data_IF_567905535009
#
_entry.id   IF_567905535009
#
_cell.length_a   1.000
_cell.length_b   1.000
_cell.length_c   1.000
_cell.angle_alpha   90.00
_cell.angle_beta   90.00
_cell.angle_gamma   90.00
#
_symmetry.space_group_name_H-M   'P 1'
#
loop_
_entity.id
_entity.type
_entity.pdbx_description
1 polymer ?
#
# COMPACT_ATOMS: atom_id res chain seq x y z
N UNK A 1 3.62 -13.59 8.35
CA UNK A 1 2.09 -14.82 8.03
C UNK A 1 1.00 -14.20 8.87
N UNK A 2 0.49 -12.64 7.44
CA UNK A 2 -0.75 -12.28 7.56
C UNK A 2 -2.06 -13.62 7.41
N UNK A 3 -2.42 -13.83 9.00
CA UNK A 3 -3.97 -14.95 8.86
C UNK A 3 -4.53 -14.11 9.67
N UNK A 4 -5.74 -13.78 9.11
CA UNK A 4 -6.79 -13.79 9.53
C UNK A 4 -7.17 -14.47 11.05
N UNK A 5 -7.54 -13.95 12.25
CA UNK A 5 -7.78 -14.23 13.60
C UNK A 5 -9.16 -14.95 13.48
N UNK A 6 -9.83 -14.66 12.42
CA UNK A 6 -10.98 -15.83 12.06
C UNK A 6 -11.92 -16.02 11.28
N UNK A 7 -12.24 -17.26 11.18
CA UNK A 7 -12.54 -17.71 10.05
C UNK A 7 -13.59 -17.39 8.76
N UNK A 8 -13.27 -17.44 7.12
CA UNK A 8 -13.94 -16.78 6.47
C UNK A 8 -15.37 -16.74 6.27
N UNK A 9 -15.81 -17.65 6.61
CA UNK A 9 -17.21 -17.55 7.03
C UNK A 9 -17.77 -16.69 8.20
N UNK A 10 -17.20 -16.53 9.04
CA UNK A 10 -17.70 -15.21 10.22
C UNK A 10 -17.16 -14.15 9.95
N UNK A 11 -16.24 -13.95 8.86
CA UNK A 11 -15.87 -12.63 8.64
C UNK A 11 -16.79 -12.12 7.34
N UNK A 12 -17.14 -13.21 7.08
CA UNK A 12 -18.33 -12.50 5.62
C UNK A 12 -19.51 -12.43 6.50
N UNK A 13 -20.46 -13.28 7.57
CA UNK A 13 -21.09 -13.54 8.37
C UNK A 13 -21.21 -11.44 8.99
N UNK A 14 -20.33 -11.54 9.35
CA UNK A 14 -19.64 -10.30 10.22
C UNK A 14 -20.07 -8.87 9.59
N UNK A 15 -19.56 -8.91 8.15
CA UNK A 15 -19.54 -8.35 7.35
C UNK A 15 -20.55 -7.93 6.54
N UNK A 16 -21.56 -8.81 6.38
CA UNK A 16 -23.04 -9.11 5.93
C UNK A 16 -23.93 -8.43 6.94
N UNK A 17 -23.29 -8.35 8.29
CA UNK A 17 -24.33 -7.73 9.10
C UNK A 17 -24.02 -6.35 9.36
N UNK A 18 -22.95 -6.09 9.05
CA UNK A 18 -22.34 -4.53 8.98
C UNK A 18 -23.24 -3.68 7.64
N UNK A 19 -23.49 -4.24 6.68
CA UNK A 19 -24.09 -4.23 5.15
C UNK A 19 -25.84 -3.79 5.18
N UNK A 20 -25.88 -5.05 6.26
CA UNK A 20 -27.22 -4.78 6.20
C UNK A 20 -27.64 -3.74 7.53
N UNK A 21 -26.55 -2.86 8.13
CA UNK A 21 -27.14 -1.68 9.14
C UNK A 21 -26.27 -0.35 8.28
N UNK A 22 -25.86 -0.55 7.42
CA UNK A 22 -25.52 0.22 6.60
C UNK A 22 -25.96 0.97 5.49
N UNK A 23 -27.21 -0.21 5.08
CA UNK A 23 -28.65 -0.06 4.25
C UNK A 23 -29.67 0.37 5.09
N UNK A 24 -30.12 -0.01 6.05
CA UNK A 24 -30.84 0.69 7.05
C UNK A 24 -30.82 1.72 7.09
N UNK A 25 -29.54 2.62 7.74
CA UNK A 25 -29.42 4.20 7.58
C UNK A 25 -29.81 4.92 6.46
N UNK A 26 -28.60 4.00 5.39
CA UNK A 26 -29.62 4.76 3.63
C UNK A 26 -30.74 4.50 3.51
N UNK A 27 -31.57 3.88 3.76
CA UNK A 27 -32.90 3.49 3.42
C UNK A 27 -33.99 4.41 4.65
N UNK A 28 -33.29 5.35 5.52
CA UNK A 28 -34.05 6.22 6.43
C UNK A 28 -33.43 7.13 5.90
N UNK A 29 -31.95 7.80 5.67
CA UNK A 29 -31.73 9.10 5.90
C UNK A 29 -31.20 9.21 4.26
N UNK A 30 -31.52 10.20 3.34
CA UNK A 30 -31.77 10.41 1.86
C UNK A 30 -29.83 10.48 1.66
N UNK A 31 -29.53 9.75 0.64
CA UNK A 31 -28.35 10.02 0.40
C UNK A 31 -27.15 10.40 0.96
N UNK A 32 -26.21 9.77 1.65
CA UNK A 32 -24.92 9.89 2.23
C UNK A 32 -23.87 9.08 1.99
N UNK A 33 -22.84 10.12 0.73
CA UNK A 33 -22.23 9.29 -0.08
C UNK A 33 -20.89 8.83 0.72
N UNK A 34 -20.96 9.28 2.05
CA UNK A 34 -19.95 9.06 3.03
C UNK A 34 -19.74 7.04 3.32
N UNK A 35 -21.23 6.89 3.97
CA UNK A 35 -21.66 5.45 3.97
C UNK A 35 -21.49 4.70 3.11
N UNK A 36 -21.82 4.77 1.78
CA UNK A 36 -21.49 3.85 0.61
C UNK A 36 -20.10 4.39 0.31
N UNK A 37 -19.24 5.45 0.69
CA UNK A 37 -17.86 4.89 0.47
C UNK A 37 -16.91 4.24 2.15
N UNK A 38 -17.89 4.10 2.52
CA UNK A 38 -17.57 2.79 4.05
C UNK A 38 -17.89 1.92 3.58
N UNK A 39 -18.72 1.49 2.76
CA UNK A 39 -19.64 0.02 2.17
C UNK A 39 -18.00 -0.40 1.40
N UNK A 40 -18.06 0.41 0.56
CA UNK A 40 -17.04 0.19 -0.62
C UNK A 40 -15.72 -0.52 -0.35
N UNK A 41 -15.44 0.39 0.96
CA UNK A 41 -13.93 0.50 1.54
C UNK A 41 -13.77 -1.16 1.87
N UNK A 42 -14.93 -1.71 3.21
CA UNK A 42 -15.06 -2.40 3.79
C UNK A 42 -15.70 -3.75 2.64
N UNK A 43 -16.02 -3.88 1.82
CA UNK A 43 -15.89 -4.90 0.59
C UNK A 43 -14.27 -5.18 -0.28
N UNK A 44 -13.63 -4.05 -0.39
CA UNK A 44 -12.47 -3.97 -0.84
C UNK A 44 -11.39 -4.12 -0.09
N UNK A 45 -11.27 -4.45 1.62
CA UNK A 45 -10.50 -4.82 1.99
C UNK A 45 -11.05 -5.95 2.51
N UNK A 46 -12.12 -6.78 2.48
CA UNK A 46 -11.84 -7.88 2.31
C UNK A 46 -12.28 -8.83 1.32
N UNK A 47 -11.65 -8.45 -0.04
CA UNK A 47 -11.82 -9.07 -1.16
C UNK A 47 -10.13 -9.01 -0.83
N UNK A 48 -9.31 -7.83 -0.75
CA UNK A 48 -7.96 -7.56 -0.41
C UNK A 48 -7.08 -8.97 0.39
N UNK A 49 -8.17 -9.75 1.33
CA UNK A 49 -7.57 -10.69 2.44
C UNK A 49 -7.33 -11.61 1.89
N UNK A 50 -7.76 -12.13 0.74
CA UNK A 50 -7.36 -13.60 -0.15
C UNK A 50 -6.06 -12.98 -1.34
N UNK A 51 -6.24 -11.82 -1.40
CA UNK A 51 -4.87 -11.86 -2.28
C UNK A 51 -3.73 -11.19 -2.06
N UNK A 52 -3.94 -10.41 -0.30
CA UNK A 52 -2.52 -9.68 -0.10
C UNK A 52 -1.54 -10.76 0.41
N UNK A 53 -1.73 -11.97 0.84
CA UNK A 53 -0.42 -12.51 0.63
C UNK A 53 0.15 -13.21 -0.61
N UNK A 54 -0.25 -13.16 -1.55
CA UNK A 54 0.01 -13.48 -2.76
C UNK A 54 0.84 -11.90 -3.32
N UNK A 55 0.57 -10.64 -3.23
CA UNK A 55 0.70 -9.15 -3.35
C UNK A 55 2.17 -9.21 -2.34
N UNK A 56 2.04 -9.91 -1.28
CA UNK A 56 3.31 -9.45 0.02
C UNK A 56 4.29 -10.46 -0.33
N UNK A 57 4.21 -11.41 -1.02
CA UNK A 57 5.28 -11.84 -1.86
C UNK A 57 6.04 -12.10 -2.11
N UNK A 58 7.22 -11.01 -2.58
CA UNK A 58 8.13 -10.22 -3.16
C UNK A 58 9.26 -11.61 -3.66
N UNK A 59 9.29 -12.74 -3.02
CA UNK A 59 10.26 -13.58 -3.05
C UNK A 59 10.30 -14.11 -4.89
N UNK A 60 9.37 -13.72 -5.34
CA UNK A 60 8.91 -14.16 -6.96
C UNK A 60 9.71 -13.16 -7.66
N UNK A 61 9.77 -11.38 -7.15
CA UNK A 61 10.04 -10.49 -8.17
C UNK A 61 11.88 -10.88 -8.28
N UNK A 62 11.75 -10.45 -10.04
CA UNK A 62 13.57 -10.98 -10.37
C UNK A 62 14.62 -10.25 -9.49
N UNK A 63 15.88 -10.79 -9.92
CA UNK A 63 16.85 -10.02 -9.12
C UNK A 63 16.73 -8.71 -9.61
N UNK A 64 16.77 -8.41 -10.87
CA UNK A 64 16.55 -7.26 -11.68
C UNK A 64 15.67 -5.72 -11.03
N UNK A 65 14.25 -6.72 -11.22
CA UNK A 65 13.67 -5.80 -10.05
C UNK A 65 14.03 -5.41 -8.78
N UNK A 66 14.11 -6.27 -7.94
CA UNK A 66 14.58 -6.12 -6.51
C UNK A 66 16.25 -4.81 -6.45
N UNK A 67 17.17 -5.19 -7.49
CA UNK A 67 17.74 -3.99 -7.63
C UNK A 67 18.15 -3.24 -8.22
N UNK A 68 16.81 -2.95 -8.91
CA UNK A 68 15.98 -1.77 -9.33
C UNK A 68 15.50 -0.64 -8.21
N UNK A 69 14.86 -1.60 -6.98
CA UNK A 69 14.09 -0.68 -6.01
C UNK A 69 15.37 -0.79 -4.61
N UNK A 70 16.39 -1.37 -5.09
CA UNK A 70 17.27 -1.27 -3.56
C UNK A 70 16.93 -2.27 -2.81
N UNK A 71 15.71 -3.21 -3.04
CA UNK A 71 15.05 -4.36 -1.91
C UNK A 71 15.74 -5.35 -1.71
N UNK A 72 17.60 -5.57 -1.81
CA UNK A 72 18.02 -6.42 -1.28
C UNK A 72 18.67 -6.55 -0.10
N UNK A 73 19.27 -5.14 -0.35
CA UNK A 73 20.37 -5.22 1.17
C UNK A 73 20.74 -3.64 1.47
N UNK A 74 21.37 -3.65 2.54
CA UNK A 74 21.33 -2.44 3.07
C UNK A 74 20.70 -1.11 3.55
N UNK A 75 21.00 0.12 3.53
CA UNK A 75 19.80 1.25 4.27
C UNK A 75 18.55 1.11 3.26
N UNK A 76 18.60 0.87 1.92
CA UNK A 76 17.60 0.93 1.40
C UNK A 76 16.42 0.09 0.93
N UNK A 77 16.47 -1.32 1.76
CA UNK A 77 16.15 -2.94 1.60
C UNK A 77 14.88 -2.32 2.25
N UNK A 78 14.50 -1.56 3.37
CA UNK A 78 13.30 -2.00 3.89
C UNK A 78 12.14 -0.94 2.68
N UNK A 79 12.33 0.29 2.56
CA UNK A 79 12.06 1.26 1.53
C UNK A 79 11.89 0.89 0.62
N UNK A 80 12.48 0.29 -0.32
CA UNK A 80 12.36 -0.69 -1.60
C UNK A 80 11.55 -1.81 -1.31
N UNK A 81 11.52 -2.29 -0.47
CA UNK A 81 10.67 -2.92 -0.24
C UNK A 81 9.17 -2.69 -0.40
N UNK A 82 9.05 -1.52 0.58
CA UNK A 82 7.66 -0.77 0.77
C UNK A 82 7.56 0.08 -0.61
N UNK A 83 8.46 0.58 -1.87
CA UNK A 83 8.04 0.65 -2.78
C UNK A 83 7.61 -0.14 -3.99
N UNK A 84 8.07 -1.17 -3.89
CA UNK A 84 7.67 -2.75 -4.71
C UNK A 84 6.28 -3.43 -4.14
N UNK A 85 5.87 -3.46 -2.98
CA UNK A 85 4.80 -3.37 -2.46
C UNK A 85 3.85 -2.45 -2.95
N UNK A 86 3.73 -0.84 -2.98
CA UNK A 86 3.17 -0.05 -3.46
C UNK A 86 2.69 -0.24 -5.49
N UNK A 87 4.24 -0.49 -5.96
CA UNK A 87 3.73 -0.97 -7.32
C UNK A 87 2.89 -2.24 -7.86
N UNK A 88 3.01 -3.53 -6.58
CA UNK A 88 2.22 -4.46 -6.62
C UNK A 88 0.60 -4.46 -6.28
N UNK A 89 0.75 -2.96 -5.37
CA UNK A 89 -1.08 -3.06 -4.98
C UNK A 89 -1.37 -1.83 -5.98
N UNK A 90 -0.56 -1.15 -6.55
CA UNK A 90 -0.95 -0.31 -7.93
C UNK A 90 -1.71 -1.51 -9.05
N UNK A 91 -0.81 -2.19 -9.37
CA UNK A 91 -1.29 -3.65 -10.28
C UNK A 91 -2.21 -4.27 -9.89
N UNK A 92 -2.80 -4.22 -8.42
CA UNK A 92 -3.74 -5.28 -8.19
C UNK A 92 -5.37 -4.33 -7.86
N UNK A 93 -4.93 -2.97 -8.50
CA UNK A 93 -6.02 -1.81 -8.42
C UNK A 93 -6.37 -1.04 -7.31
N UNK A 94 -5.46 -1.38 -6.30
CA UNK A 94 -5.76 -0.53 -5.29
C UNK A 94 -5.47 1.13 -5.47
N UNK A 95 -6.40 1.48 -5.05
CA UNK A 95 -7.14 3.50 -5.60
C UNK A 95 -5.75 3.93 -4.86
N UNK A 96 -5.50 4.07 -3.14
CA UNK A 96 -5.03 4.93 -2.33
C UNK A 96 -4.06 4.18 -1.90
N UNK A 97 -2.30 4.46 -2.15
CA UNK A 97 -1.44 3.35 -1.53
C UNK A 97 -0.68 4.75 -1.07
N UNK A 98 -0.55 4.56 0.51
CA UNK A 98 0.75 5.54 1.59
C UNK A 98 1.80 4.59 1.72
N UNK A 99 3.20 5.49 1.39
CA UNK A 99 4.42 4.80 1.61
C UNK A 99 4.95 5.70 2.54
N UNK A 100 5.31 5.03 3.67
CA UNK A 100 6.15 6.43 5.13
C UNK A 100 7.48 6.01 4.60
N UNK A 101 8.31 7.20 4.71
CA UNK A 101 9.89 6.83 5.57
C UNK A 101 10.28 7.97 6.52
N UNK A 102 10.12 7.25 7.72
CA UNK A 102 10.53 8.07 8.63
C UNK A 102 11.60 8.76 9.19
N UNK A 103 11.68 9.35 10.49
CA UNK A 103 13.03 9.88 11.42
C UNK A 103 13.14 10.68 10.65
N UNK A 104 12.95 12.26 9.56
CA UNK A 104 13.08 12.73 9.24
C UNK A 104 13.63 14.18 10.31
N UNK A 105 12.38 14.15 11.29
CA UNK A 105 12.57 15.20 11.80
C UNK A 105 13.68 15.22 13.34
N UNK A 106 14.92 15.33 12.95
CA UNK A 106 16.20 15.21 13.32
C UNK A 106 16.10 16.93 14.41
N UNK A 107 17.10 16.41 15.67
CA UNK A 107 17.88 17.71 15.96
C UNK A 107 19.14 17.79 16.89
N UNK A 108 19.69 16.84 16.12
CA UNK A 108 20.86 16.48 16.08
C UNK A 108 21.73 15.52 15.56
N UNK A 109 22.84 15.30 15.08
CA UNK A 109 23.21 14.61 14.05
C UNK A 109 22.96 14.63 12.58
N UNK A 110 22.43 15.88 12.35
CA UNK A 110 21.71 16.85 11.20
C UNK A 110 22.49 16.18 10.16
N UNK A 111 23.56 16.16 9.77
CA UNK A 111 25.00 15.84 8.38
C UNK A 111 24.21 14.50 7.90
N UNK A 112 24.91 13.48 9.17
CA UNK A 112 25.31 11.91 9.05
C UNK A 112 23.57 11.86 8.73
N UNK A 113 22.63 11.58 9.84
CA UNK A 113 21.48 11.09 9.78
C UNK A 113 20.57 11.69 8.62
N UNK A 114 20.21 13.06 8.47
CA UNK A 114 20.38 13.29 6.85
C UNK A 114 20.25 12.87 6.01
N UNK A 115 21.59 12.64 5.62
CA UNK A 115 22.22 11.97 4.54
C UNK A 115 22.00 10.27 4.90
N UNK A 116 21.95 9.50 5.88
CA UNK A 116 21.69 8.41 5.77
C UNK A 116 20.01 8.08 5.37
N UNK A 117 18.89 9.24 5.50
CA UNK A 117 17.98 9.02 4.99
C UNK A 117 17.57 9.59 3.88
N UNK A 118 18.05 10.36 3.55
CA UNK A 118 18.80 10.44 1.81
C UNK A 118 18.73 9.58 1.06
N UNK A 119 20.18 8.75 1.62
CA UNK A 119 20.38 7.34 0.67
C UNK A 119 19.31 6.56 0.75
N UNK A 120 18.57 6.07 2.18
CA UNK A 120 17.59 5.45 2.21
C UNK A 120 16.50 5.50 0.88
N UNK A 121 15.89 6.73 0.92
CA UNK A 121 15.05 6.89 0.08
C UNK A 121 15.25 7.23 -1.66
N UNK A 122 16.42 7.56 -1.79
CA UNK A 122 16.08 8.51 -3.02
C UNK A 122 15.83 6.89 -4.62
N UNK A 123 16.98 5.93 -3.44
CA UNK A 123 16.78 4.83 -5.08
C UNK A 123 16.04 4.18 -4.53
N UNK A 124 15.02 4.03 -3.96
CA UNK A 124 13.79 3.32 -3.81
C UNK A 124 12.45 4.13 -4.64
N UNK A 125 12.85 5.62 -4.12
CA UNK A 125 11.46 6.36 -5.38
C UNK A 125 11.96 6.28 -6.90
N UNK A 126 13.15 6.23 -6.90
CA UNK A 126 13.62 6.30 -8.24
C UNK A 126 13.60 4.94 -9.04
N UNK A 127 13.25 4.09 -8.43
CA UNK A 127 13.04 2.66 -8.87
C UNK A 127 11.40 3.04 -9.31
N UNK A 128 10.69 2.77 -8.17
CA UNK A 128 9.37 2.87 -7.96
C UNK A 128 8.81 3.98 -9.25
N UNK A 129 8.99 5.12 -9.49
CA UNK A 129 8.79 6.02 -10.87
C UNK A 129 9.02 5.40 -12.44
N UNK A 130 10.51 4.87 -11.85
CA UNK A 130 10.93 4.00 -13.35
C UNK A 130 10.17 3.11 -13.57
N UNK A 131 9.62 1.66 -12.66
CA UNK A 131 9.03 0.79 -13.07
C UNK A 131 7.30 1.14 -13.57
N UNK A 132 7.02 1.86 -12.64
CA UNK A 132 5.58 2.65 -13.30
C UNK A 132 5.47 3.22 -14.29
N UNK A 133 6.11 3.70 -14.30
CA UNK A 133 6.60 4.42 -16.38
C UNK A 133 6.70 3.28 -17.15
N UNK A 134 7.71 2.10 -16.90
CA UNK A 134 8.23 1.05 -17.92
C UNK A 134 6.86 0.10 -18.13
N UNK A 135 5.88 -0.23 -17.27
CA UNK A 135 4.35 -0.62 -17.37
C UNK A 135 3.30 0.23 -18.01
N UNK A 136 3.58 1.56 -18.31
CA UNK A 136 2.79 2.29 -18.78
C UNK A 136 1.54 2.57 -17.77
N UNK A 137 1.93 2.93 -16.54
CA UNK A 137 0.52 2.93 -15.23
C UNK A 137 1.09 4.76 -14.87
N UNK A 138 2.15 5.19 -15.12
CA UNK A 138 2.37 6.69 -14.64
C UNK A 138 1.24 7.49 -15.32
N UNK A 139 0.62 6.49 -16.67
CA UNK A 139 -0.81 7.36 -17.33
C UNK A 139 -1.84 7.70 -16.48
N UNK A 140 -1.74 6.55 -15.59
CA UNK A 140 -3.63 6.55 -14.75
C UNK A 140 -2.99 6.55 -13.22
N UNK A 141 -1.64 6.64 -12.70
CA UNK A 141 -1.37 7.07 -11.55
C UNK A 141 -1.08 8.31 -10.81
N UNK A 142 -1.09 9.08 -10.26
CA UNK A 142 -0.94 9.95 -9.60
C UNK A 142 0.05 9.84 -8.11
N UNK A 143 1.25 9.85 -8.75
CA UNK A 143 2.14 10.03 -7.48
C UNK A 143 2.53 11.40 -6.86
N UNK A 144 2.25 11.42 -5.61
CA UNK A 144 2.86 12.49 -5.05
C UNK A 144 3.46 12.22 -4.01
N UNK A 145 4.80 12.97 -4.18
CA UNK A 145 5.97 13.28 -3.29
C UNK A 145 6.05 14.34 -2.17
N UNK A 146 6.08 14.18 -0.71
CA UNK A 146 6.15 15.65 0.13
C UNK A 146 6.52 14.94 1.19
N UNK A 147 6.51 15.70 2.08
CA UNK A 147 7.35 15.84 3.05
C UNK A 147 8.07 16.84 4.31
#
# INVERSE_FOLDING_TARGET
>A
DIKPSTDKHMQRAQLDYIQKLNQGVLEKEHYQPDVEGIIESYELAFRMQDVMPEIMDVSKETPATLELYGATSGPTQTFGQQCLLARRFAEAGVRFIEVTHGNWDQHTNLTADHKARAEGCDKPIAGLLKDLKQRDMLKDTLVVWGG
#
